data_IF_294865426857
#
_entry.id   IF_294865426857
#
_cell.length_a   1.000
_cell.length_b   1.000
_cell.length_c   1.000
_cell.angle_alpha   90.00
_cell.angle_beta   90.00
_cell.angle_gamma   90.00
#
_symmetry.space_group_name_H-M   'P 1'
#
loop_
_entity.id
_entity.type
_entity.pdbx_description
1 polymer ?
#
# COMPACT_ATOMS: atom_id res chain seq x y z
N UNK A 1 18.48 -13.13 -1.50
CA UNK A 1 17.33 -12.62 -2.33
C UNK A 1 16.31 -12.37 -1.44
N UNK A 2 15.30 -13.48 -0.63
CA UNK A 2 13.96 -13.06 -0.09
C UNK A 2 13.65 -11.94 0.76
N UNK A 3 14.80 -11.40 1.35
CA UNK A 3 14.70 -10.24 2.19
C UNK A 3 14.94 -8.91 1.58
N UNK A 4 15.32 -8.94 0.26
CA UNK A 4 15.23 -7.36 -0.17
C UNK A 4 14.01 -7.67 -1.06
N UNK A 5 13.57 -8.70 -1.52
CA UNK A 5 12.08 -8.95 -2.18
C UNK A 5 11.39 -8.33 -1.23
N UNK A 6 11.09 -9.24 0.46
CA UNK A 6 9.92 -8.65 1.03
C UNK A 6 9.90 -7.17 1.18
N UNK A 7 11.32 -6.62 1.59
CA UNK A 7 11.15 -5.18 2.05
C UNK A 7 11.10 -4.23 0.36
N UNK A 8 11.49 -4.71 -0.20
CA UNK A 8 10.70 -3.75 -1.59
C UNK A 8 9.49 -3.82 -1.99
N UNK A 9 8.87 -5.39 -2.04
CA UNK A 9 7.04 -5.27 -2.06
C UNK A 9 6.45 -4.56 -1.04
N UNK A 10 6.98 -4.35 0.07
CA UNK A 10 6.29 -3.82 1.42
C UNK A 10 6.28 -2.25 1.17
N UNK A 11 7.68 -1.76 0.52
CA UNK A 11 7.78 -0.26 -0.13
C UNK A 11 6.76 0.12 -1.08
N UNK A 12 7.09 -0.69 -1.83
CA UNK A 12 6.22 -0.87 -3.18
C UNK A 12 4.54 -0.87 -2.74
N UNK A 13 4.04 -1.50 -2.10
CA UNK A 13 2.75 -1.54 -1.50
C UNK A 13 2.51 -0.33 -0.86
N UNK A 14 3.16 0.31 -0.11
CA UNK A 14 2.86 1.63 0.48
C UNK A 14 3.09 2.42 -0.61
N UNK A 15 3.78 3.01 -1.52
CA UNK A 15 3.69 3.96 -2.50
C UNK A 15 2.62 3.76 -3.21
N UNK A 16 1.87 2.12 -3.70
CA UNK A 16 0.32 2.16 -4.43
C UNK A 16 -0.34 2.81 -3.46
N UNK A 17 -0.60 3.09 -2.83
CA UNK A 17 -1.79 3.14 -1.59
C UNK A 17 -1.68 4.67 -1.36
N UNK A 18 -0.10 5.41 -0.97
CA UNK A 18 0.04 6.73 -1.23
C UNK A 18 -0.30 7.34 -2.76
N UNK A 19 -0.09 6.54 -3.54
CA UNK A 19 -0.93 7.23 -4.98
C UNK A 19 -2.16 6.68 -5.03
N UNK A 20 -2.65 6.10 -4.65
CA UNK A 20 -4.51 5.61 -4.66
C UNK A 20 -5.11 6.75 -3.84
N UNK A 21 -4.22 7.57 -2.82
CA UNK A 21 -4.89 8.52 -1.90
C UNK A 21 -5.11 9.92 -2.51
N UNK A 22 -4.06 9.66 -3.95
CA UNK A 22 -3.63 10.64 -4.60
C UNK A 22 -5.21 11.27 -5.95
N UNK A 23 -5.15 9.72 -6.46
CA UNK A 23 -6.25 9.82 -7.47
C UNK A 23 -7.37 9.79 -6.56
N UNK A 24 -7.74 9.35 -5.53
CA UNK A 24 -9.10 9.81 -4.84
C UNK A 24 -9.20 11.39 -4.73
N UNK A 25 -8.25 11.88 -4.09
CA UNK A 25 -8.47 13.13 -4.18
C UNK A 25 -8.21 14.00 -5.10
N UNK A 26 -7.74 13.87 -6.05
CA UNK A 26 -7.55 14.37 -7.38
C UNK A 26 -8.85 15.41 -8.26
N UNK A 27 -8.95 16.61 -8.00
CA UNK A 27 -10.07 17.12 -8.87
C UNK A 27 -10.29 16.47 -9.73
N UNK A 28 -11.64 15.37 -10.52
CA UNK A 28 -11.83 15.37 -12.17
C UNK A 28 -12.24 16.34 -12.84
N UNK A 29 -11.77 16.56 -13.39
CA UNK A 29 -12.45 17.45 -14.55
C UNK A 29 -12.68 16.27 -15.74
N UNK A 30 -14.16 16.31 -15.71
CA UNK A 30 -14.97 15.58 -16.53
C UNK A 30 -16.45 15.17 -16.31
N UNK A 31 -17.13 14.16 -17.03
CA UNK A 31 -18.58 14.19 -17.13
C UNK A 31 -18.86 12.68 -16.04
N UNK A 32 -17.58 12.41 -15.44
CA UNK A 32 -17.50 11.86 -14.23
C UNK A 32 -17.00 12.39 -13.25
N UNK A 33 -18.40 12.76 -12.67
CA UNK A 33 -18.15 13.65 -11.16
C UNK A 33 -17.27 12.70 -9.99
N UNK A 34 -17.81 13.53 -8.96
CA UNK A 34 -17.06 12.99 -7.52
C UNK A 34 -18.39 12.01 -7.33
N UNK A 35 -18.49 10.64 -7.50
CA UNK A 35 -19.03 9.53 -7.29
C UNK A 35 -18.98 9.13 -5.69
N UNK A 36 -19.34 8.81 -4.75
CA UNK A 36 -19.19 8.00 -3.89
C UNK A 36 -18.40 7.34 -3.50
N UNK A 37 -17.13 7.48 -2.96
CA UNK A 37 -15.94 6.54 -2.69
C UNK A 37 -17.04 4.57 -2.42
N UNK A 38 -16.62 3.84 -3.07
CA UNK A 38 -17.09 2.58 -2.39
C UNK A 38 -16.59 2.13 -1.16
N UNK A 39 -17.62 1.68 -0.06
CA UNK A 39 -16.85 1.07 1.38
C UNK A 39 -15.83 0.16 1.17
N UNK A 40 -15.97 -0.85 0.39
CA UNK A 40 -15.01 -1.79 0.06
C UNK A 40 -13.74 -1.32 -0.53
N UNK A 41 -13.69 -0.03 -1.45
CA UNK A 41 -12.51 0.27 -0.95
C UNK A 41 -11.04 1.07 0.18
N UNK A 42 -12.01 1.19 0.87
CA UNK A 42 -11.33 1.66 2.26
C UNK A 42 -10.90 0.13 2.67
N UNK A 43 -12.17 -0.80 2.86
CA UNK A 43 -11.30 -1.97 3.67
C UNK A 43 -10.08 -2.30 2.55
N UNK A 44 -10.11 -2.35 0.91
CA UNK A 44 -9.05 -2.72 0.65
C UNK A 44 -7.36 -2.04 0.72
N UNK A 45 -8.00 -0.55 1.06
CA UNK A 45 -6.78 0.24 1.16
C UNK A 45 -5.91 -0.12 2.80
N UNK A 46 -6.83 -0.14 4.10
CA UNK A 46 -6.39 -0.69 5.08
C UNK A 46 -5.77 -1.94 5.21
N UNK A 47 -6.16 -3.10 4.47
CA UNK A 47 -5.91 -4.12 4.37
C UNK A 47 -4.76 -4.53 4.16
N UNK A 48 -4.09 -3.52 2.33
CA UNK A 48 -3.44 -3.37 1.91
C UNK A 48 -2.32 -2.72 3.11
N UNK A 49 -2.55 -1.72 3.76
CA UNK A 49 -1.82 -0.93 4.41
C UNK A 49 -1.18 -1.93 5.78
N UNK A 50 -1.80 -3.08 6.22
CA UNK A 50 -1.54 -4.13 6.96
C UNK A 50 -0.41 -4.79 6.19
N UNK A 51 -0.84 -5.43 4.98
CA UNK A 51 0.11 -6.24 4.60
C UNK A 51 1.36 -5.42 4.06
N UNK A 52 1.46 -4.29 3.97
CA UNK A 52 2.46 -3.88 3.06
C UNK A 52 3.29 -3.64 4.93
N UNK A 53 2.91 -2.90 5.94
CA UNK A 53 3.77 -3.41 7.59
C UNK A 53 4.45 -4.34 7.79
N UNK A 54 3.58 -6.09 7.54
CA UNK A 54 3.51 -6.72 8.04
C UNK A 54 4.71 -7.39 7.20
N UNK A 55 4.84 -7.04 5.78
CA UNK A 55 6.00 -7.53 5.21
C UNK A 55 7.47 -6.72 5.10
N UNK A 56 7.38 -5.55 5.78
CA UNK A 56 8.76 -5.01 6.59
C UNK A 56 9.12 -5.48 7.36
N UNK A 57 8.08 -5.84 8.85
CA UNK A 57 8.23 -5.96 9.60
C UNK A 57 9.20 -7.72 9.32
N UNK A 58 8.32 -8.81 8.77
CA UNK A 58 9.18 -9.47 8.35
C UNK A 58 10.02 -9.65 7.90
N UNK A 59 10.26 -8.58 6.91
CA UNK A 59 11.79 -8.22 6.02
C UNK A 59 12.86 -8.09 6.97
N UNK A 60 12.36 -7.09 8.06
CA UNK A 60 13.61 -6.70 9.19
C UNK A 60 13.98 -7.84 10.20
N UNK A 61 13.31 -7.96 10.77
CA UNK A 61 13.15 -9.72 11.26
C UNK A 61 13.93 -10.67 10.48
N UNK A 62 14.06 -11.21 9.48
CA UNK A 62 15.24 -11.39 8.13
C UNK A 62 15.99 -11.10 8.17
N UNK A 63 16.79 -10.24 8.61
CA UNK A 63 17.82 -9.33 8.33
C UNK A 63 18.73 -9.37 9.76
N UNK A 64 17.85 -9.43 10.52
CA UNK A 64 18.41 -9.20 12.12
C UNK A 64 18.76 -11.01 12.76
N UNK A 65 17.96 -11.72 12.17
CA UNK A 65 17.90 -13.40 12.75
C UNK A 65 19.30 -14.00 11.91
N UNK A 66 19.59 -13.15 10.50
CA UNK A 66 21.07 -14.09 10.31
C UNK A 66 22.28 -13.06 10.15
N UNK A 67 22.48 -12.51 10.99
CA UNK A 67 23.66 -11.85 11.69
C UNK A 67 24.19 -12.71 12.80
#
# INVERSE_FOLDING_TARGET
MRKYFLLFSGIMLLIAVIWSFYEINRPRIGPVGEGAIPFHFWITMISTICVAIFAIIVALQLFVKRK
#
